data_IF_071834209406
#
_entry.id   IF_071834209406
#
_cell.length_a   1.000
_cell.length_b   1.000
_cell.length_c   1.000
_cell.angle_alpha   90.00
_cell.angle_beta   90.00
_cell.angle_gamma   90.00
#
_symmetry.space_group_name_H-M   'P 1'
#
loop_
_entity.id
_entity.type
_entity.pdbx_description
1 polymer ?
#
# COMPACT_ATOMS: atom_id res chain seq x y z
N UNK A 1 -45.68 2.59 -32.45
CA UNK A 1 -45.05 3.83 -31.02
C UNK A 1 -43.72 3.34 -30.39
N UNK A 2 -42.36 3.04 -30.91
CA UNK A 2 -41.43 2.21 -30.99
C UNK A 2 -40.48 2.77 -29.96
N UNK A 3 -40.20 2.35 -28.00
CA UNK A 3 -39.28 2.56 -27.80
C UNK A 3 -38.11 2.19 -27.74
N UNK A 4 -37.29 2.78 -27.95
CA UNK A 4 -35.53 2.50 -28.07
C UNK A 4 -35.65 2.32 -26.64
N UNK A 5 -34.85 1.28 -25.91
CA UNK A 5 -34.25 1.27 -25.10
C UNK A 5 -32.51 1.57 -25.16
N UNK A 6 -31.89 2.84 -25.20
CA UNK A 6 -30.21 2.39 -25.24
C UNK A 6 -30.05 1.78 -23.58
N UNK A 7 -29.17 1.02 -24.01
CA UNK A 7 -28.29 0.53 -22.95
C UNK A 7 -27.17 1.76 -22.35
N UNK A 8 -27.32 2.52 -21.47
CA UNK A 8 -26.19 3.09 -20.79
C UNK A 8 -25.09 1.96 -20.61
N UNK A 9 -24.19 2.16 -21.48
CA UNK A 9 -23.16 0.93 -20.67
C UNK A 9 -22.08 2.02 -19.77
N UNK A 10 -22.04 1.55 -18.27
CA UNK A 10 -21.35 2.15 -17.14
C UNK A 10 -19.88 1.53 -17.89
N UNK A 11 -19.34 2.23 -18.29
CA UNK A 11 -17.61 2.01 -18.42
C UNK A 11 -16.95 2.13 -16.95
N UNK A 12 -17.07 1.16 -15.91
CA UNK A 12 -16.60 1.43 -14.56
C UNK A 12 -15.07 1.42 -15.46
N UNK A 13 -14.26 2.77 -15.15
CA UNK A 13 -12.92 3.34 -15.17
C UNK A 13 -12.41 2.24 -13.65
N UNK A 14 -11.79 1.35 -14.18
CA UNK A 14 -10.86 0.37 -13.24
C UNK A 14 -9.34 1.21 -13.24
N UNK A 15 -9.33 1.96 -11.97
CA UNK A 15 -8.23 2.41 -11.58
C UNK A 15 -7.01 1.87 -12.40
N UNK A 16 -5.89 2.22 -13.38
CA UNK A 16 -5.31 1.64 -13.67
C UNK A 16 -4.07 1.94 -12.92
N UNK A 17 -3.52 0.27 -12.28
CA UNK A 17 -2.49 0.07 -11.78
C UNK A 17 -1.42 -0.05 -12.45
N UNK A 18 -0.46 0.90 -11.92
CA UNK A 18 0.87 1.11 -12.95
C UNK A 18 2.19 0.92 -12.31
N UNK A 19 3.19 0.32 -12.69
CA UNK A 19 4.68 0.35 -12.05
C UNK A 19 4.36 -0.30 -10.87
N UNK A 20 4.68 0.04 -9.76
CA UNK A 20 4.61 -0.88 -8.60
C UNK A 20 3.55 0.41 -8.17
N UNK A 21 3.53 1.66 -8.12
CA UNK A 21 2.23 1.71 -8.25
C UNK A 21 0.63 1.12 -8.24
N UNK A 22 0.19 1.11 -6.80
CA UNK A 22 -1.22 0.72 -6.69
C UNK A 22 -1.39 -0.79 -7.47
N UNK A 23 -0.08 -1.68 -7.74
CA UNK A 23 0.11 -2.84 -8.23
C UNK A 23 -0.73 -4.00 -8.26
N UNK A 24 -1.10 -4.07 -7.08
CA UNK A 24 -1.54 -5.11 -6.33
C UNK A 24 -3.68 -4.79 -5.41
N UNK A 25 -4.35 -5.60 -5.59
CA UNK A 25 -5.21 -5.40 -4.75
C UNK A 25 -5.40 -4.65 -3.18
N UNK A 26 -4.15 -5.10 -2.35
CA UNK A 26 -3.47 -4.73 -0.98
C UNK A 26 -2.64 -3.57 -0.96
N UNK A 27 -2.27 -3.40 -1.75
CA UNK A 27 -1.49 -1.74 -1.96
C UNK A 27 -2.45 -0.61 -2.38
N UNK A 28 -3.37 -1.02 -3.39
CA UNK A 28 -4.69 -0.34 -3.50
C UNK A 28 -5.83 0.12 -2.58
N UNK A 29 -5.64 -1.22 -1.81
CA UNK A 29 -6.94 -0.75 -0.36
C UNK A 29 -6.11 0.27 0.17
N UNK A 30 -4.64 -0.02 0.38
CA UNK A 30 -3.65 1.03 1.12
C UNK A 30 -2.91 1.85 0.88
N UNK A 31 -2.86 2.97 0.84
CA UNK A 31 -2.08 3.70 0.02
C UNK A 31 -0.79 4.31 0.40
N UNK A 32 -0.92 4.10 1.67
CA UNK A 32 -0.34 4.74 3.04
C UNK A 32 1.28 3.43 2.98
N UNK A 33 0.83 2.03 2.97
CA UNK A 33 1.86 1.15 2.46
C UNK A 33 2.21 1.05 1.22
N UNK A 34 1.72 1.68 0.02
CA UNK A 34 2.10 1.02 -1.54
C UNK A 34 3.67 2.05 -1.65
N UNK A 35 4.48 1.27 -1.71
CA UNK A 35 5.35 1.87 -2.38
C UNK A 35 5.52 1.74 -4.06
N UNK A 36 5.81 3.00 -4.07
CA UNK A 36 5.62 3.69 -5.76
C UNK A 36 6.90 2.97 -6.52
N UNK A 37 8.24 3.64 -6.13
CA UNK A 37 9.53 3.42 -6.25
C UNK A 37 10.45 3.52 -5.41
N UNK A 38 11.55 2.78 -5.05
CA UNK A 38 12.97 2.83 -5.16
C UNK A 38 13.76 3.32 -5.69
N UNK A 39 15.03 4.02 -5.31
CA UNK A 39 16.28 4.50 -6.02
C UNK A 39 17.27 4.39 -4.79
N UNK A 40 18.28 4.08 -5.27
CA UNK A 40 19.79 3.71 -4.50
C UNK A 40 21.18 4.25 -5.38
N UNK A 41 21.93 4.98 -4.77
CA UNK A 41 23.05 5.79 -5.78
C UNK A 41 24.07 6.43 -5.06
N UNK A 42 24.86 6.17 -5.60
CA UNK A 42 26.11 7.13 -4.27
C UNK A 42 26.09 8.61 -4.26
N UNK A 43 25.63 9.23 -3.49
CA UNK A 43 25.56 10.75 -2.99
C UNK A 43 27.13 11.20 -4.41
N UNK A 44 26.51 11.96 -5.19
CA UNK A 44 27.41 12.88 -6.35
C UNK A 44 28.61 13.91 -5.90
N UNK A 45 27.65 14.58 -4.67
CA UNK A 45 28.47 15.30 -3.87
C UNK A 45 29.40 14.53 -2.48
N UNK A 46 29.34 13.76 -2.29
CA UNK A 46 30.15 12.62 -1.35
C UNK A 46 30.23 11.12 -1.38
N UNK A 47 31.06 10.69 -2.10
CA UNK A 47 31.06 9.52 -2.91
C UNK A 47 31.32 8.58 -1.39
N UNK A 48 31.41 8.80 -0.06
CA UNK A 48 31.25 8.27 0.93
C UNK A 48 30.06 7.45 1.47
N UNK A 49 28.62 8.51 0.90
CA UNK A 49 27.61 8.06 1.60
C UNK A 49 26.83 7.31 0.00
N UNK A 50 26.35 6.86 0.64
CA UNK A 50 24.96 5.89 -0.01
C UNK A 50 23.78 6.62 0.07
N UNK A 51 22.94 7.24 -0.92
CA UNK A 51 21.82 7.57 -1.23
C UNK A 51 20.64 6.71 -1.33
N UNK A 52 19.69 6.27 -0.59
CA UNK A 52 18.34 5.78 -0.79
C UNK A 52 17.15 6.86 -1.08
N UNK A 53 15.92 6.61 -1.64
CA UNK A 53 14.76 7.11 -1.89
C UNK A 53 13.82 6.19 -1.92
N UNK A 54 12.86 6.29 -0.82
CA UNK A 54 11.93 5.03 -0.92
C UNK A 54 10.64 6.31 -1.37
N UNK A 55 9.43 5.99 -2.37
CA UNK A 55 8.62 6.90 -2.90
C UNK A 55 7.12 5.62 -2.42
N UNK A 56 6.12 6.59 -1.36
CA UNK A 56 4.97 5.82 -1.18
C UNK A 56 3.79 6.89 -1.14
N UNK A 57 2.61 6.38 -1.39
CA UNK A 57 1.42 7.25 -1.51
C UNK A 57 1.13 7.90 -3.16
N UNK A 58 0.99 7.16 -4.26
CA UNK A 58 0.65 7.33 -5.73
C UNK A 58 -0.03 8.54 -5.54
N UNK A 59 -0.11 9.91 -6.43
CA UNK A 59 -0.43 10.89 -6.70
C UNK A 59 -1.04 11.83 -5.30
N UNK A 60 0.42 11.68 -4.59
CA UNK A 60 0.11 12.58 -2.99
C UNK A 60 -0.73 13.62 -3.56
N UNK A 61 -0.72 14.45 -2.07
CA UNK A 61 -1.49 15.69 -2.47
C UNK A 61 -1.05 16.61 -0.66
N UNK A 62 -1.48 17.51 -0.97
CA UNK A 62 -0.62 18.60 0.45
C UNK A 62 -1.37 18.25 1.61
N UNK A 63 -2.53 16.90 1.79
CA UNK A 63 -3.14 16.47 2.50
C UNK A 63 -2.35 15.29 2.93
N UNK A 64 -2.09 14.60 1.72
CA UNK A 64 -1.04 13.16 2.14
C UNK A 64 -0.17 12.96 3.51
N UNK A 65 -0.08 12.24 3.95
CA UNK A 65 0.85 11.87 5.41
C UNK A 65 0.95 10.75 5.16
N UNK A 66 2.51 10.31 5.23
CA UNK A 66 3.01 9.22 6.06
C UNK A 66 2.17 8.32 7.42
N UNK A 67 1.74 7.18 7.36
CA UNK A 67 1.38 6.74 8.36
C UNK A 67 2.07 6.14 9.65
N UNK A 68 1.41 6.23 10.74
CA UNK A 68 1.99 6.11 11.94
C UNK A 68 1.85 4.65 12.39
N UNK A 69 0.79 3.62 11.56
CA UNK A 69 0.70 2.10 11.25
C UNK A 69 1.57 1.40 10.23
N UNK A 70 2.60 2.12 9.57
CA UNK A 70 3.41 1.94 8.76
C UNK A 70 4.70 2.15 9.03
N UNK A 71 5.36 0.97 9.17
CA UNK A 71 7.27 1.00 9.07
C UNK A 71 6.89 0.75 7.53
N UNK A 72 8.09 1.97 7.35
CA UNK A 72 8.66 1.79 6.43
C UNK A 72 10.62 1.44 6.14
N UNK A 73 11.05 0.31 5.38
CA UNK A 73 12.09 -0.39 5.83
C UNK A 73 12.51 -0.58 4.60
N UNK A 74 13.83 -0.26 5.21
CA UNK A 74 15.06 -0.21 3.91
C UNK A 74 16.37 -1.74 4.26
N UNK A 75 16.08 -2.69 3.22
CA UNK A 75 16.40 -4.06 3.81
C UNK A 75 18.14 -4.20 2.62
N UNK A 76 18.79 -4.64 3.37
CA UNK A 76 20.39 -4.62 2.64
C UNK A 76 21.02 -5.56 3.22
N UNK A 77 21.10 -6.38 2.11
CA UNK A 77 22.12 -7.71 1.69
C UNK A 77 23.10 -7.24 1.12
N UNK A 78 24.49 -7.64 2.02
CA UNK A 78 25.87 -7.35 1.65
C UNK A 78 26.92 -8.67 1.78
N UNK A 79 26.19 -9.58 1.81
CA UNK A 79 27.18 -10.83 1.24
C UNK A 79 27.22 -11.57 2.36
N UNK A 80 27.17 -11.31 3.61
CA UNK A 80 27.66 -11.52 4.98
C UNK A 80 26.34 -11.38 5.97
N UNK A 81 25.59 -10.35 5.78
CA UNK A 81 24.79 -10.13 6.65
C UNK A 81 23.57 -9.54 5.84
N UNK A 82 22.22 -9.66 6.71
CA UNK A 82 21.16 -9.15 6.26
C UNK A 82 20.58 -7.90 7.41
N UNK A 83 20.75 -6.76 6.49
CA UNK A 83 20.49 -5.42 7.43
C UNK A 83 19.22 -4.49 6.94
N UNK A 84 18.99 -3.91 8.15
CA UNK A 84 17.86 -2.80 7.70
C UNK A 84 17.96 -1.66 8.30
N UNK A 85 17.56 -0.81 7.88
CA UNK A 85 17.02 0.50 8.16
C UNK A 85 15.36 0.64 8.08
N UNK A 86 14.91 0.82 9.49
CA UNK A 86 13.34 1.15 9.85
C UNK A 86 13.11 2.29 10.22
N UNK A 87 11.99 3.06 9.45
CA UNK A 87 11.36 4.38 10.02
C UNK A 87 9.90 4.24 10.00
N UNK A 88 9.62 4.91 11.28
CA UNK A 88 8.17 4.61 11.98
C UNK A 88 8.13 6.13 11.91
N UNK A 89 6.29 6.81 11.35
CA UNK A 89 6.17 7.87 11.62
C UNK A 89 5.12 7.99 12.99
N UNK A 90 4.83 9.11 13.44
CA UNK A 90 4.27 9.37 14.33
C UNK A 90 3.90 10.98 14.66
N UNK A 91 2.72 11.56 15.38
CA UNK A 91 1.96 12.98 15.38
C UNK A 91 1.40 12.84 14.05
N UNK A 92 0.87 11.91 13.49
CA UNK A 92 -0.35 12.06 12.31
C UNK A 92 0.78 12.03 11.49
N UNK A 93 1.71 11.61 10.75
CA UNK A 93 2.59 11.40 10.28
C UNK A 93 3.73 12.39 10.47
N UNK A 94 4.02 13.75 10.91
CA UNK A 94 4.41 14.53 11.09
C UNK A 94 5.78 14.30 11.35
N UNK A 95 6.05 13.34 12.38
CA UNK A 95 7.31 12.93 12.35
C UNK A 95 8.05 11.75 12.16
N UNK A 96 9.51 11.67 11.90
CA UNK A 96 9.97 10.12 11.44
C UNK A 96 10.80 9.87 12.75
N UNK A 97 10.90 8.68 13.03
CA UNK A 97 12.26 7.96 13.64
C UNK A 97 12.41 6.53 12.75
N UNK A 98 13.85 6.93 12.52
CA UNK A 98 14.76 5.87 11.84
C UNK A 98 15.96 5.63 12.71
N UNK A 99 15.79 4.16 12.82
CA UNK A 99 17.08 3.46 13.24
C UNK A 99 17.79 2.08 12.24
N UNK A 100 19.06 1.77 12.51
CA UNK A 100 19.51 1.37 11.43
C UNK A 100 20.61 0.64 12.42
N UNK A 101 21.53 -0.67 12.00
CA UNK A 101 22.36 -1.13 12.56
C UNK A 101 23.04 -0.48 12.88
N UNK A 102 24.09 -0.76 13.70
CA UNK A 102 25.62 -0.38 14.77
C UNK A 102 25.04 0.74 15.10
N UNK A 103 23.56 1.17 15.87
CA UNK A 103 23.06 2.60 16.29
C UNK A 103 22.99 3.24 15.48
N UNK A 104 22.90 3.24 14.40
CA UNK A 104 22.41 4.16 13.08
C UNK A 104 21.04 4.85 13.32
N UNK A 105 20.84 6.02 13.52
CA UNK A 105 19.97 6.56 14.55
C UNK A 105 19.65 7.73 13.72
N UNK A 106 17.92 8.85 13.22
CA UNK A 106 17.89 9.85 13.11
C UNK A 106 16.20 10.17 13.46
N UNK A 107 15.95 10.98 14.09
CA UNK A 107 14.73 11.65 14.60
C UNK A 107 14.25 13.03 14.52
N UNK A 108 13.33 13.89 13.61
CA UNK A 108 12.88 14.68 13.77
C UNK A 108 11.49 14.89 12.87
N UNK A 109 10.86 16.09 12.92
CA UNK A 109 9.73 16.58 12.20
C UNK A 109 10.14 16.34 10.77
N UNK A 110 8.71 15.80 10.09
CA UNK A 110 9.07 16.07 8.32
C UNK A 110 9.39 17.58 7.62
N UNK A 111 9.75 17.50 6.13
CA UNK A 111 9.53 18.26 5.18
C UNK A 111 11.17 19.46 5.87
N UNK A 112 12.13 18.84 5.83
CA UNK A 112 13.40 19.10 6.72
C UNK A 112 14.59 18.04 6.91
N UNK A 113 15.49 18.78 6.20
CA UNK A 113 16.90 18.00 6.45
C UNK A 113 17.18 17.01 8.16
N UNK A 114 16.95 16.15 8.64
CA UNK A 114 17.08 15.63 10.33
C UNK A 114 18.74 14.91 9.88
N UNK A 115 19.45 15.28 10.96
CA UNK A 115 20.73 15.18 10.93
C UNK A 115 20.89 13.86 12.31
N UNK A 116 20.54 12.68 11.74
CA UNK A 116 20.96 12.26 13.17
C UNK A 116 22.49 11.66 13.59
N UNK A 117 22.61 10.10 14.29
CA UNK A 117 23.89 9.42 14.58
C UNK A 117 23.80 8.65 13.32
N UNK A 118 24.93 8.91 12.40
CA UNK A 118 25.10 8.40 11.10
C UNK A 118 23.91 8.45 10.08
N UNK A 119 23.22 8.81 10.35
CA UNK A 119 21.98 8.94 9.20
C UNK A 119 21.37 10.44 8.82
N UNK A 120 21.22 10.82 8.06
CA UNK A 120 20.85 11.43 7.17
C UNK A 120 19.59 11.54 6.52
N UNK A 121 18.05 11.87 7.36
CA UNK A 121 17.02 11.85 6.46
C UNK A 121 16.15 12.92 6.16
N UNK A 122 15.50 12.74 5.39
CA UNK A 122 14.72 13.65 5.36
C UNK A 122 13.77 13.00 4.12
N UNK A 123 12.33 13.36 5.10
CA UNK A 123 10.67 12.86 4.85
C UNK A 123 9.82 14.03 4.41
N UNK A 124 8.71 13.60 2.89
CA UNK A 124 7.60 15.00 2.76
C UNK A 124 7.29 14.90 1.67
N UNK A 125 6.65 15.60 1.02
CA UNK A 125 5.89 15.81 0.03
C UNK A 125 7.09 15.87 -1.27
N UNK A 126 7.37 15.27 -2.14
CA UNK A 126 7.95 15.48 -3.42
C UNK A 126 7.13 15.16 -4.88
N UNK A 127 7.40 15.93 -5.70
CA UNK A 127 7.63 15.71 -7.48
C UNK A 127 7.96 13.97 -7.28
N UNK A 128 6.98 13.13 -8.24
CA UNK A 128 7.14 12.10 -8.43
C UNK A 128 8.11 11.76 -9.65
N UNK A 129 9.62 11.06 -9.16
CA UNK A 129 10.38 11.20 -10.39
C UNK A 129 10.30 9.94 -11.32
N UNK A 130 9.43 9.19 -10.81
CA UNK A 130 8.57 8.31 -12.38
C UNK A 130 8.48 8.52 -13.19
N UNK A 131 8.64 7.99 -14.47
CA UNK A 131 7.55 8.26 -15.82
C UNK A 131 7.85 7.27 -16.92
N UNK A 132 6.49 7.27 -17.35
CA UNK A 132 5.79 6.06 -17.89
C UNK A 132 4.67 6.16 -18.77
N UNK A 133 4.48 5.56 -19.91
CA UNK A 133 3.36 5.55 -20.84
C UNK A 133 2.87 4.54 -20.36
N UNK A 134 2.30 4.24 -18.97
CA UNK A 134 1.55 2.78 -18.77
C UNK A 134 0.43 2.52 -20.09
N UNK A 135 -0.70 3.89 -20.26
CA UNK A 135 -1.64 3.52 -21.05
C UNK A 135 -1.38 2.48 -22.62
N UNK A 136 -0.29 2.76 -22.59
CA UNK A 136 0.20 2.51 -24.20
C UNK A 136 0.73 0.97 -23.76
N UNK A 137 1.59 0.70 -22.79
CA UNK A 137 1.74 -0.51 -22.52
C UNK A 137 0.43 -1.58 -21.58
N UNK A 138 -0.18 -0.72 -21.22
CA UNK A 138 -1.57 -1.71 -21.16
C UNK A 138 -2.18 -1.67 -22.18
N UNK A 139 -2.26 -1.06 -23.54
CA UNK A 139 -2.20 -1.38 -24.90
C UNK A 139 -1.53 -2.46 -25.53
N UNK A 140 -0.71 -2.68 -25.16
CA UNK A 140 0.50 -3.38 -25.91
C UNK A 140 0.12 -4.75 -25.32
N UNK A 141 0.42 -4.65 -23.69
CA UNK A 141 0.05 -6.15 -22.95
C UNK A 141 -1.38 -6.68 -23.71
N UNK A 142 -2.49 -5.85 -23.91
CA UNK A 142 -3.82 -6.65 -23.79
C UNK A 142 -3.92 -6.88 -25.51
N UNK A 143 -3.10 -6.63 -26.38
CA UNK A 143 -3.22 -6.26 -27.53
C UNK A 143 -1.88 -7.47 -28.68
N UNK A 144 -0.83 -7.54 -27.69
CA UNK A 144 0.44 -8.26 -28.02
C UNK A 144 0.94 -7.36 -29.48
N UNK A 145 0.86 -6.39 -29.35
CA UNK A 145 0.91 -5.79 -29.96
C UNK A 145 1.64 -4.07 -30.00
N UNK A 146 2.72 -3.25 -30.36
CA UNK A 146 3.21 -2.48 -29.97
C UNK A 146 2.37 -1.11 -30.02
N UNK A 147 2.12 -0.53 -28.78
CA UNK A 147 1.14 0.92 -28.82
C UNK A 147 1.97 2.13 -28.19
N UNK A 148 3.52 2.29 -28.12
CA UNK A 148 4.23 3.28 -27.60
C UNK A 148 3.92 4.32 -28.82
N UNK A 149 3.89 5.38 -28.71
CA UNK A 149 3.70 6.92 -29.45
C UNK A 149 5.13 7.23 -29.48
N UNK A 150 5.79 8.30 -30.14
CA UNK A 150 6.35 9.45 -30.46
C UNK A 150 6.35 11.01 -30.81
N UNK A 151 5.79 11.98 -29.70
CA UNK A 151 6.28 11.78 -28.12
C UNK A 151 5.06 10.48 -27.25
N UNK A 152 6.29 10.21 -26.01
CA UNK A 152 4.95 9.28 -25.42
C UNK A 152 4.22 9.78 -24.42
N UNK A 153 3.72 9.65 -23.57
CA UNK A 153 2.48 10.31 -22.80
C UNK A 153 2.64 10.11 -21.31
N UNK A 154 3.77 10.75 -20.26
CA UNK A 154 3.78 10.70 -18.98
C UNK A 154 2.51 9.93 -18.40
N UNK A 155 2.44 9.19 -17.67
CA UNK A 155 1.37 8.69 -16.67
C UNK A 155 2.14 8.97 -15.09
N UNK A 156 2.63 9.32 -14.96
CA UNK A 156 3.18 9.90 -13.19
C UNK A 156 3.24 11.18 -13.35
N UNK A 157 2.64 12.20 -13.77
CA UNK A 157 2.40 13.41 -13.40
C UNK A 157 1.95 13.52 -12.12
N UNK A 158 2.83 14.47 -11.06
CA UNK A 158 2.10 14.67 -9.73
C UNK A 158 3.24 14.29 -8.94
N UNK A 159 2.76 14.42 -7.29
CA UNK A 159 3.48 14.28 -6.41
C UNK A 159 3.62 12.57 -5.83
N UNK A 160 4.40 12.56 -5.13
CA UNK A 160 4.69 11.45 -4.20
C UNK A 160 5.32 12.06 -2.99
N UNK A 161 4.74 10.82 -1.85
CA UNK A 161 5.35 11.23 -0.46
C UNK A 161 6.99 10.43 -0.67
N UNK A 162 8.11 11.24 -0.05
CA UNK A 162 9.38 10.59 -0.23
C UNK A 162 9.67 10.03 1.28
N UNK A 163 10.39 9.24 1.21
CA UNK A 163 11.65 9.07 2.14
C UNK A 163 12.96 8.85 2.33
N UNK A 164 13.84 9.57 2.22
CA UNK A 164 15.04 9.81 1.61
C UNK A 164 16.29 9.63 3.01
N UNK A 165 17.10 8.68 2.35
CA UNK A 165 17.98 8.26 3.40
C UNK A 165 19.50 8.83 2.92
N UNK A 166 20.26 8.89 3.85
CA UNK A 166 21.57 9.20 2.98
C UNK A 166 22.71 8.65 4.82
N UNK A 167 23.36 7.50 4.22
CA UNK A 167 24.32 6.77 4.90
C UNK A 167 25.71 6.70 4.59
N UNK A 168 26.86 6.54 5.75
CA UNK A 168 28.15 6.07 5.18
C UNK A 168 28.18 4.63 4.73
N UNK A 169 28.61 4.30 3.90
CA UNK A 169 28.36 3.03 2.98
C UNK A 169 29.38 2.37 3.34
N UNK A 170 30.45 2.71 4.75
CA UNK A 170 30.82 1.83 5.63
C UNK A 170 30.32 0.81 7.08
N UNK A 171 29.13 1.91 7.19
CA UNK A 171 28.13 1.22 8.02
C UNK A 171 27.26 -0.24 7.68
N UNK A 172 27.38 -0.17 5.92
CA UNK A 172 26.53 -1.35 5.33
C UNK A 172 27.08 -2.09 4.69
N UNK A 173 28.57 -1.98 4.14
CA UNK A 173 29.16 -2.77 3.30
C UNK A 173 30.62 -3.31 4.41
N UNK A 174 30.76 -3.35 5.73
CA UNK A 174 31.72 -4.06 6.44
C UNK A 174 32.90 -2.96 6.28
N UNK A 175 32.78 -1.98 6.28
CA UNK A 175 34.39 -1.35 6.54
C UNK A 175 34.91 -0.79 4.79
N UNK A 176 33.96 -1.46 3.54
CA UNK A 176 34.39 -1.36 2.38
C UNK A 176 34.91 -3.02 1.97
N UNK A 177 35.09 -3.92 2.85
CA UNK A 177 35.10 -5.46 2.72
C UNK A 177 34.44 -6.02 1.61
N UNK A 178 33.36 -5.76 1.74
CA UNK A 178 31.80 -6.17 0.73
C UNK A 178 31.41 -5.08 0.13
N UNK A 179 31.85 -4.38 -0.83
CA UNK A 179 31.27 -3.69 -1.74
C UNK A 179 30.16 -3.71 -2.25
N UNK A 180 29.47 -5.15 -2.72
CA UNK A 180 28.40 -5.19 -3.62
C UNK A 180 27.09 -5.31 -2.25
N UNK A 181 26.35 -4.08 -2.74
CA UNK A 181 25.36 -4.25 -1.85
C UNK A 181 23.66 -4.74 -2.62
N UNK A 182 23.14 -5.31 -2.07
CA UNK A 182 21.50 -5.90 -2.40
C UNK A 182 20.63 -5.42 -1.61
N UNK A 183 19.77 -4.18 -2.32
CA UNK A 183 18.79 -3.06 -1.27
C UNK A 183 17.15 -3.48 -1.98
N UNK A 184 16.92 -3.71 -1.12
CA UNK A 184 14.87 -3.48 -1.49
C UNK A 184 14.60 -3.00 -0.62
N UNK A 185 13.28 -2.04 -0.87
CA UNK A 185 12.36 -1.67 0.39
C UNK A 185 11.03 -2.84 0.41
N UNK A 186 10.62 -2.44 1.75
CA UNK A 186 9.53 -3.17 2.06
C UNK A 186 8.41 -2.02 3.14
N UNK A 187 7.14 -2.30 3.25
CA UNK A 187 6.24 -1.55 4.37
C UNK A 187 6.11 -2.77 5.19
N UNK A 188 5.68 -2.51 6.13
CA UNK A 188 5.04 -3.54 7.27
C UNK A 188 3.75 -2.72 8.00
N UNK A 189 2.71 -3.29 8.08
CA UNK A 189 1.50 -2.82 9.37
C UNK A 189 1.93 -3.16 10.07
N UNK A 190 2.34 -2.23 11.12
CA UNK A 190 2.77 -2.80 12.53
C UNK A 190 1.81 -1.76 13.35
N UNK A 191 1.52 -2.96 14.59
CA UNK A 191 0.28 -2.29 15.79
C UNK A 191 -1.23 -3.26 15.67
N UNK A 192 -2.01 -2.87 15.82
CA UNK A 192 -3.28 -3.62 16.75
C UNK A 192 -3.91 -4.02 15.53
N UNK A 193 -3.93 -5.47 15.04
CA UNK A 193 -4.97 -5.94 14.14
C UNK A 193 -6.38 -5.74 15.01
N UNK A 194 -7.29 -4.63 13.92
CA UNK A 194 -8.05 -4.17 14.71
C UNK A 194 -9.51 -3.41 14.30
N UNK A 195 -10.15 -2.97 15.28
CA UNK A 195 -11.30 -1.68 14.23
C UNK A 195 -10.58 -0.67 14.55
N UNK A 196 -10.49 0.18 13.71
CA UNK A 196 -10.11 1.50 13.94
C UNK A 196 -11.00 2.49 13.60
N UNK A 197 -10.88 3.77 14.32
CA UNK A 197 -11.73 4.92 13.77
C UNK A 197 -12.68 4.88 11.97
N UNK A 198 -11.42 4.38 11.17
CA UNK A 198 -12.24 4.14 10.10
C UNK A 198 -13.72 3.13 10.00
N UNK A 199 -14.05 2.44 11.36
CA UNK A 199 -15.10 1.53 11.02
C UNK A 199 -16.52 2.28 11.07
N UNK A 200 -16.30 3.18 11.80
CA UNK A 200 -17.28 4.27 12.01
C UNK A 200 -17.93 4.56 11.02
N UNK A 201 -19.63 4.17 11.36
CA UNK A 201 -20.53 4.83 9.97
C UNK A 201 -21.64 3.66 10.41
N UNK A 202 -22.44 3.65 9.43
CA UNK A 202 -23.68 3.11 9.16
C UNK A 202 -23.23 1.52 8.24
N UNK A 203 -23.72 0.93 9.09
CA UNK A 203 -23.39 -0.85 8.68
C UNK A 203 -25.23 -2.04 8.46
N UNK A 204 -25.49 -2.13 7.34
CA UNK A 204 -27.12 -2.94 7.07
C UNK A 204 -26.61 -4.14 6.75
N UNK A 205 -27.79 -5.06 6.86
CA UNK A 205 -27.40 -6.21 6.04
C UNK A 205 -28.59 -5.95 4.89
N UNK A 206 -27.92 -6.48 3.28
CA UNK A 206 -28.59 -6.32 2.49
C UNK A 206 -29.62 -6.77 1.83
N UNK A 207 -29.68 -8.01 2.99
CA UNK A 207 -30.78 -9.04 2.74
C UNK A 207 -32.07 -8.34 3.91
N UNK A 208 -31.97 -7.57 4.73
CA UNK A 208 -32.83 -7.54 5.58
C UNK A 208 -33.07 -5.98 5.50
N UNK A 209 -34.36 -5.57 4.60
CA UNK A 209 -34.32 -4.35 4.74
C UNK A 209 -35.04 -3.64 6.06
N UNK A 210 -34.41 -2.47 6.30
CA UNK A 210 -34.55 -2.21 7.54
C UNK A 210 -34.09 -2.11 9.31
N UNK A 211 -33.12 -3.29 8.85
CA UNK A 211 -31.79 -3.51 9.94
C UNK A 211 -30.76 -3.34 9.40
N UNK A 212 -29.79 -2.22 10.31
CA UNK A 212 -28.69 -1.90 10.31
C UNK A 212 -27.94 -1.43 11.80
N UNK A 213 -27.19 -0.82 11.78
CA UNK A 213 -26.61 -0.37 13.03
C UNK A 213 -25.30 0.56 12.47
N UNK A 214 -25.60 1.19 13.28
CA UNK A 214 -24.56 3.12 13.37
C UNK A 214 -23.75 2.44 14.39
N UNK A 215 -22.33 2.80 13.95
CA UNK A 215 -21.14 2.21 15.04
C UNK A 215 -20.09 3.10 14.93
N UNK A 216 -19.62 3.93 16.28
CA UNK A 216 -18.28 4.70 16.59
C UNK A 216 -17.86 3.69 16.99
N UNK A 217 -16.71 4.63 16.61
CA UNK A 217 -15.20 4.03 17.22
C UNK A 217 -14.86 5.40 18.24
N UNK A 218 -14.39 4.96 19.66
CA UNK A 218 -14.38 6.09 20.60
C UNK A 218 -12.91 5.40 21.43
N UNK A 219 -11.94 6.76 21.72
CA UNK A 219 -10.93 6.91 22.50
C UNK A 219 -11.18 5.70 23.80
N UNK A 220 -10.07 5.61 24.08
CA UNK A 220 -9.82 4.39 25.25
C UNK A 220 -10.66 5.58 26.42
N UNK A 221 -11.31 5.04 27.53
CA UNK A 221 -11.79 5.43 28.78
C UNK A 221 -10.71 5.99 29.75
N UNK A 222 -9.37 5.52 29.83
CA UNK A 222 -8.48 5.57 30.24
C UNK A 222 -6.66 5.29 29.39
N UNK A 223 -5.89 6.72 29.51
CA UNK A 223 -4.77 5.96 28.72
C UNK A 223 -3.85 4.95 28.98
N UNK A 224 -3.86 4.51 27.28
CA UNK A 224 -3.60 3.01 27.64
C UNK A 224 -4.43 2.11 27.67
N UNK A 225 -5.91 2.00 27.94
CA UNK A 225 -7.18 1.28 27.94
C UNK A 225 -7.20 0.91 26.25
N UNK A 226 -8.10 0.02 26.22
CA UNK A 226 -8.64 -0.34 25.11
C UNK A 226 -9.74 0.62 24.24
N UNK A 227 -9.51 0.93 22.93
CA UNK A 227 -10.60 1.65 22.48
C UNK A 227 -12.05 1.00 22.72
N UNK A 228 -12.96 1.82 22.66
CA UNK A 228 -14.55 1.70 22.78
C UNK A 228 -15.08 1.66 21.58
N UNK A 229 -16.38 1.46 21.46
CA UNK A 229 -17.25 0.87 20.95
C UNK A 229 -18.74 2.24 21.08
N UNK A 230 -19.45 2.17 20.50
CA UNK A 230 -20.88 2.74 20.49
C UNK A 230 -21.54 2.54 19.79
N UNK A 231 -22.78 1.96 19.80
CA UNK A 231 -23.62 1.42 18.61
C UNK A 231 -24.78 1.49 18.90
N UNK A 232 -25.82 1.92 17.88
CA UNK A 232 -27.05 1.57 17.91
C UNK A 232 -27.72 1.02 16.77
N UNK A 233 -28.28 -0.21 17.12
CA UNK A 233 -28.87 -1.46 15.71
C UNK A 233 -30.24 -0.90 15.85
N UNK A 234 -30.61 -0.59 14.75
CA UNK A 234 -32.26 -0.21 14.21
C UNK A 234 -32.24 -2.14 13.40
N UNK A 235 -34.06 -2.03 14.55
CA UNK A 235 -34.94 -3.69 14.26
C UNK A 235 -36.05 -3.88 14.23
N UNK A 236 -36.76 -4.29 13.96
CA UNK A 236 -38.27 -4.86 14.70
C UNK A 236 -38.26 -5.84 15.33
N UNK A 237 -39.17 -5.54 16.44
CA UNK A 237 -39.37 -6.34 17.66
C UNK A 237 -40.23 -7.96 16.85
N UNK A 238 -40.78 -8.57 17.62
CA UNK A 238 -41.57 -9.80 17.51
C UNK A 238 -42.69 -9.40 16.84
N UNK A 239 -43.62 -8.15 16.77
CA UNK A 239 -44.62 -7.79 16.53
C UNK A 239 -44.32 -6.81 15.13
N UNK A 240 -43.37 -6.80 15.05
CA UNK A 240 -42.86 -5.79 13.80
C UNK A 240 -43.01 -3.92 14.16
N UNK A 241 -42.68 -4.03 15.31
CA UNK A 241 -42.13 -2.74 16.02
C UNK A 241 -41.27 -2.17 15.38
N UNK A 242 -40.52 -0.83 15.30
CA UNK A 242 -39.15 -0.81 15.19
C UNK A 242 -38.86 -0.44 16.83
N UNK A 243 -37.30 -0.75 16.88
CA UNK A 243 -36.45 -0.63 18.33
C UNK A 243 -35.14 -0.10 17.74
N UNK A 244 -34.98 0.49 18.46
CA UNK A 244 -33.20 0.75 18.66
C UNK A 244 -32.83 0.35 20.11
N UNK A 245 -31.47 -0.46 19.65
CA UNK A 245 -30.96 -1.47 20.57
C UNK A 245 -29.12 -0.25 20.88
N UNK A 246 -29.07 0.17 22.09
CA UNK A 246 -27.66 0.93 22.23
C UNK A 246 -27.07 0.33 23.10
N UNK A 247 -26.13 1.01 22.83
CA UNK A 247 -24.84 0.21 24.01
C UNK A 247 -23.95 0.69 24.07
N UNK A 248 -22.64 0.69 24.90
CA UNK A 248 -20.91 1.43 24.63
C UNK A 248 -20.13 -0.10 25.14
N UNK A 249 -19.18 -0.49 24.74
CA UNK A 249 -18.47 -1.81 24.95
C UNK A 249 -17.37 -1.22 24.25
N UNK A 250 -15.92 -2.44 24.36
CA UNK A 250 -14.54 -2.62 24.09
C UNK A 250 -14.38 -2.84 23.25
N UNK A 251 -13.21 -2.49 22.65
CA UNK A 251 -12.85 -3.55 21.15
C UNK A 251 -11.49 -4.10 21.63
N UNK A 252 -11.64 -5.19 21.02
CA UNK A 252 -9.99 -5.86 20.83
C UNK A 252 -10.07 -6.89 19.58
N UNK A 253 -8.93 -6.31 19.06
CA UNK A 253 -8.53 -6.39 17.73
C UNK A 253 -9.94 -6.42 16.81
N UNK A 254 -10.38 -7.47 15.67
CA UNK A 254 -11.35 -7.21 14.65
C UNK A 254 -12.88 -7.67 15.61
N UNK A 255 -12.67 -7.39 16.84
CA UNK A 255 -14.19 -7.60 17.17
C UNK A 255 -14.63 -6.38 18.66
N UNK A 256 -15.26 -5.96 18.59
CA UNK A 256 -15.97 -4.95 19.41
C UNK A 256 -17.08 -5.75 20.12
N UNK A 257 -17.06 -5.61 21.59
CA UNK A 257 -18.16 -6.23 22.41
C UNK A 257 -18.90 -5.24 23.31
N UNK A 258 -20.32 -5.20 23.02
CA UNK A 258 -21.27 -4.38 23.84
C UNK A 258 -21.83 -5.65 24.82
N UNK A 259 -21.59 -5.56 26.39
CA UNK A 259 -21.58 -6.45 26.80
C UNK A 259 -23.30 -6.40 27.97
N UNK A 260 -23.53 -5.04 27.87
CA UNK A 260 -25.06 -4.57 28.74
C UNK A 260 -25.51 -3.38 27.64
N UNK A 261 -26.50 -4.29 26.24
CA UNK A 261 -26.78 -3.25 25.27
C UNK A 261 -28.43 -2.92 25.99
N UNK A 262 -29.46 -2.16 25.60
CA UNK A 262 -30.31 -2.10 26.02
C UNK A 262 -31.19 -0.85 25.50
N UNK A 263 -32.77 -1.21 25.35
CA UNK A 263 -33.67 0.02 24.47
C UNK A 263 -34.44 0.29 25.59
N UNK A 264 -35.36 1.46 24.45
CA UNK A 264 -36.59 1.81 25.06
C UNK A 264 -37.48 1.23 24.95
N UNK A 265 -38.44 2.12 25.60
CA UNK A 265 -40.10 1.68 25.65
C UNK A 265 -40.93 3.13 25.90
N UNK A 266 -41.90 3.41 25.86
CA UNK A 266 -42.76 4.65 26.38
C UNK A 266 -42.31 5.73 25.25
N UNK A 267 -43.27 6.73 26.09
CA UNK A 267 -42.95 7.83 25.31
C UNK A 267 -43.82 8.10 24.95
N UNK A 268 -43.87 9.68 23.94
CA UNK A 268 -44.92 10.14 22.69
C UNK A 268 -44.41 10.62 21.89
N UNK A 269 -44.46 10.88 20.78
CA UNK A 269 -43.34 12.14 19.69
C UNK A 269 -44.30 13.19 20.71
N UNK A 270 -43.39 14.48 20.49
CA UNK A 270 -43.86 15.73 21.21
C UNK A 270 -44.60 16.09 20.03
N UNK A 271 -45.55 17.22 20.92
CA UNK A 271 -45.36 17.69 22.37
C UNK A 271 -46.28 16.67 23.56
N UNK A 272 -46.22 15.49 23.23
CA UNK A 272 -47.01 14.99 23.93
C UNK A 272 -46.10 13.73 24.70
N UNK A 273 -44.81 14.39 24.45
CA UNK A 273 -43.44 14.20 25.02
C UNK A 273 -43.88 13.81 26.81
N UNK A 274 -43.57 12.53 27.46
CA UNK A 274 -43.69 12.79 29.02
C UNK A 274 -42.20 11.90 29.58
N UNK A 275 -41.44 12.44 29.75
CA UNK A 275 -40.13 11.59 30.31
C UNK A 275 -40.19 10.42 31.42
N UNK A 276 -41.69 10.99 31.79
CA UNK A 276 -41.81 9.62 33.21
C UNK A 276 -42.41 8.60 32.61
N UNK A 277 -42.59 8.33 31.64
CA UNK A 277 -43.25 7.07 30.82
C UNK A 277 -42.55 6.14 30.20
N UNK A 278 -40.98 7.32 29.71
CA UNK A 278 -39.94 6.28 29.05
C UNK A 278 -39.35 4.88 30.34
N UNK A 279 -39.12 3.83 29.28
CA UNK A 279 -38.88 2.47 30.52
C UNK A 279 -37.36 2.56 29.46
N UNK A 280 -36.09 2.16 30.21
CA UNK A 280 -35.27 1.48 29.49
C UNK A 280 -35.11 0.43 30.00
N UNK A 281 -35.06 -0.36 29.39
CA UNK A 281 -35.35 -2.07 29.24
C UNK A 281 -33.82 -2.36 29.12
N UNK A 282 -33.39 -3.71 29.46
CA UNK A 282 -32.42 -4.17 29.21
C UNK A 282 -32.37 -5.03 27.83
N UNK A 283 -31.41 -5.25 27.35
CA UNK A 283 -31.53 -6.20 25.87
C UNK A 283 -30.53 -7.72 26.18
N UNK A 284 -29.27 -7.05 26.10
CA UNK A 284 -28.36 -8.14 26.54
C UNK A 284 -27.05 -7.67 26.01
N UNK A 285 -26.45 -8.89 24.87
CA UNK A 285 -24.64 -8.33 24.52
C UNK A 285 -25.28 -8.63 22.74
N UNK A 286 -24.20 -7.26 22.54
CA UNK A 286 -24.19 -7.33 21.06
C UNK A 286 -22.58 -7.76 20.65
N UNK A 287 -21.87 -8.25 19.52
CA UNK A 287 -21.01 -8.66 18.97
C UNK A 287 -20.89 -8.17 17.85
N UNK A 288 -20.04 -7.19 17.35
CA UNK A 288 -19.80 -7.06 15.68
C UNK A 288 -18.33 -7.24 15.69
N UNK A 289 -18.04 -8.04 14.34
CA UNK A 289 -16.53 -9.00 13.84
C UNK A 289 -16.89 -8.41 12.75
N UNK A 290 -15.11 -7.82 12.16
CA UNK A 290 -15.24 -7.41 10.94
C UNK A 290 -14.44 -8.27 10.20
N UNK A 291 -14.12 -8.74 8.83
CA UNK A 291 -13.08 -9.34 7.95
C UNK A 291 -12.39 -8.56 7.77
N UNK A 292 -13.39 -7.59 6.89
CA UNK A 292 -12.41 -6.35 6.29
C UNK A 292 -13.10 -4.90 6.04
N UNK A 293 -12.96 -4.08 6.03
CA UNK A 293 -13.41 -3.04 5.59
C UNK A 293 -14.93 -2.59 5.39
N UNK A 294 -15.16 -3.75 4.62
CA UNK A 294 -16.99 -4.03 3.78
C UNK A 294 -17.31 -5.18 4.32
N UNK A 295 -17.28 -5.58 5.13
CA UNK A 295 -17.68 -6.99 5.57
C UNK A 295 -17.57 -7.25 6.80
N UNK A 296 -18.60 -7.53 7.71
CA UNK A 296 -18.39 -8.19 9.36
C UNK A 296 -19.75 -8.84 9.56
N UNK A 297 -19.96 -9.29 10.68
CA UNK A 297 -21.08 -9.42 11.71
C UNK A 297 -21.48 -8.96 12.61
N UNK A 298 -22.69 -9.05 12.87
CA UNK A 298 -23.35 -8.49 14.39
C UNK A 298 -23.91 -9.65 14.67
N UNK A 299 -23.40 -10.59 16.03
CA UNK A 299 -24.00 -11.32 16.82
C UNK A 299 -24.69 -10.44 17.92
N UNK A 300 -26.02 -11.37 18.17
CA UNK A 300 -26.21 -10.92 19.82
C UNK A 300 -26.53 -11.63 20.80
N UNK A 301 -26.90 -11.47 21.94
CA UNK A 301 -27.91 -12.63 22.71
C UNK A 301 -28.76 -11.35 23.67
N UNK A 302 -30.23 -12.23 24.02
CA UNK A 302 -30.98 -11.19 24.31
C UNK A 302 -32.06 -12.34 25.78
N UNK A 303 -32.05 -12.21 27.02
CA UNK A 303 -32.63 -12.52 27.59
C UNK A 303 -34.47 -12.20 27.08
N UNK A 304 -34.67 -10.87 27.00
CA UNK A 304 -35.95 -10.86 26.23
C UNK A 304 -36.66 -11.33 25.10
N UNK A 305 -36.84 -12.57 25.32
CA UNK A 305 -37.60 -13.33 24.05
C UNK A 305 -38.94 -12.83 23.64
N UNK A 306 -39.76 -12.62 24.95
CA UNK A 306 -40.91 -12.22 24.37
C UNK A 306 -41.30 -10.97 23.67
N UNK A 307 -39.93 -9.83 23.67
CA UNK A 307 -39.86 -9.07 22.82
C UNK A 307 -39.65 -9.09 21.51
N UNK A 308 -37.91 -10.02 20.96
CA UNK A 308 -37.65 -10.17 20.38
C UNK A 308 -37.72 -11.58 19.27
N UNK A 309 -38.61 -12.32 20.30
CA UNK A 309 -38.53 -14.14 19.57
C UNK A 309 -37.57 -15.03 19.79
N UNK A 310 -36.32 -14.14 19.45
CA UNK A 310 -35.48 -14.92 19.68
C UNK A 310 -34.45 -14.93 20.84
N UNK A 311 -33.68 -15.89 21.57
CA UNK A 311 -32.61 -15.47 22.73
C UNK A 311 -31.48 -15.11 21.84
N UNK A 312 -31.02 -15.37 20.35
CA UNK A 312 -30.00 -15.33 19.65
C UNK A 312 -29.80 -15.59 18.84
N UNK A 313 -28.84 -14.60 18.21
CA UNK A 313 -28.89 -14.37 16.51
C UNK A 313 -27.78 -13.54 15.70
N UNK A 314 -27.49 -14.34 14.54
CA UNK A 314 -26.50 -13.28 13.83
C UNK A 314 -27.22 -12.90 12.32
N UNK A 315 -26.45 -11.50 12.21
CA UNK A 315 -26.66 -10.78 10.81
C UNK A 315 -25.39 -10.56 10.22
N UNK A 316 -25.49 -11.03 8.36
CA UNK A 316 -23.86 -10.15 8.09
C UNK A 316 -24.37 -8.78 7.28
N UNK A 317 -23.49 -8.17 7.72
CA UNK A 317 -22.99 -7.04 7.89
C UNK A 317 -22.22 -6.66 6.85
N UNK A 318 -22.67 -5.33 5.89
CA UNK A 318 -21.96 -4.92 4.81
C UNK A 318 -22.45 -3.13 5.11
N UNK A 319 -20.91 -2.42 4.88
CA UNK A 319 -20.89 -1.03 5.03
C UNK A 319 -21.84 -0.79 3.84
N UNK A 320 -22.88 0.56 4.47
CA UNK A 320 -23.53 1.08 3.77
C UNK A 320 -22.64 2.97 3.78
N UNK A 321 -21.88 3.33 4.85
CA UNK A 321 -21.53 4.86 4.52
C UNK A 321 -19.53 4.89 5.34
N UNK A 322 -19.35 5.01 4.70
CA UNK A 322 -17.34 5.99 5.13
C UNK A 322 -17.24 7.51 5.66
N UNK A 323 -16.95 7.78 6.14
CA UNK A 323 -16.82 8.73 6.92
C UNK A 323 -15.82 9.42 5.90
N UNK A 324 -15.62 10.93 5.61
CA UNK A 324 -14.91 11.65 4.64
C UNK A 324 -13.92 12.12 5.62
N UNK A 325 -12.43 11.70 4.71
CA UNK A 325 -11.03 11.94 5.61
C UNK A 325 -10.99 10.95 6.74
N UNK A 326 -11.76 9.52 6.97
CA UNK A 326 -11.33 8.74 7.91
C UNK A 326 -11.55 6.78 7.03
N UNK A 327 -10.38 6.67 6.23
CA UNK A 327 -9.44 5.75 5.73
C UNK A 327 -10.36 4.62 6.73
N UNK A 328 -11.08 3.71 6.70
CA UNK A 328 -10.91 2.27 7.30
C UNK A 328 -10.14 1.43 6.29
N UNK A 329 -9.05 1.02 7.62
CA UNK A 329 -7.95 -0.27 7.02
C UNK A 329 -8.55 -1.33 8.07
N UNK A 330 -8.36 -2.46 7.96
CA UNK A 330 -8.10 -3.19 8.66
C UNK A 330 -6.68 -3.87 8.40
N UNK A 331 -6.10 -4.29 9.63
CA UNK A 331 -4.41 -4.45 9.38
C UNK A 331 -4.01 -5.87 10.10
N UNK A 332 -3.70 -6.40 9.17
CA UNK A 332 -3.08 -7.74 9.21
C UNK A 332 -1.43 -7.28 9.94
N UNK A 333 -0.67 -7.60 10.78
CA UNK A 333 0.46 -7.01 10.66
C UNK A 333 0.99 -7.81 10.28
N UNK A 334 1.77 -7.17 9.31
CA UNK A 334 3.12 -8.10 8.62
C UNK A 334 3.78 -7.26 6.90
N UNK A 335 4.40 -7.51 6.42
CA UNK A 335 4.68 -6.98 4.92
C UNK A 335 3.51 -6.75 4.39
N UNK A 336 3.14 -5.64 3.84
CA UNK A 336 2.18 -5.36 2.59
C UNK A 336 2.73 -5.19 1.10
N UNK A 337 3.92 -4.51 0.69
CA UNK A 337 4.46 -4.24 -0.33
C UNK A 337 5.87 -4.52 -0.25
N UNK A 338 6.68 -4.67 -1.41
CA UNK A 338 8.01 -4.84 -1.28
C UNK A 338 8.05 -4.04 -2.81
N UNK A 339 9.30 -3.49 -2.80
CA UNK A 339 10.27 -3.03 -4.31
C UNK A 339 11.40 -3.12 -4.20
N UNK A 340 12.13 -3.10 -5.24
CA UNK A 340 13.34 -3.25 -5.23
C UNK A 340 13.47 -2.48 -6.88
N UNK A 341 13.76 -3.48 -7.61
CA UNK A 341 13.69 -3.12 -9.26
C UNK A 341 12.20 -2.59 -10.04
N UNK A 342 12.22 -1.23 -10.85
CA UNK A 342 11.37 -1.18 -11.02
C UNK A 342 10.32 -1.85 -11.64
N UNK A 343 9.13 -1.52 -11.43
CA UNK A 343 8.06 -2.47 -12.69
C UNK A 343 7.86 -3.82 -12.42
N UNK A 344 8.94 -5.03 -12.10
CA UNK A 344 8.87 -5.81 -11.98
C UNK A 344 7.56 -6.77 -11.58
N UNK A 345 6.94 -6.37 -10.68
CA UNK A 345 5.25 -7.08 -9.90
C UNK A 345 4.70 -6.67 -11.29
N UNK A 346 4.76 -5.34 -11.87
CA UNK A 346 3.76 -4.97 -13.11
C UNK A 346 4.10 -5.86 -14.67
N UNK A 347 5.30 -5.94 -15.02
CA UNK A 347 5.64 -6.18 -16.15
C UNK A 347 6.20 -7.39 -16.03
N UNK A 348 6.09 -8.65 -14.76
CA UNK A 348 6.54 -10.14 -14.99
C UNK A 348 5.58 -10.77 -14.51
N UNK A 349 4.82 -10.01 -13.64
CA UNK A 349 3.64 -11.26 -12.86
C UNK A 349 2.27 -10.91 -13.22
N UNK A 350 2.21 -12.04 -13.42
CA UNK A 350 0.16 -11.19 -14.23
C UNK A 350 -0.01 -10.32 -14.95
N UNK A 351 0.81 -10.83 -16.23
CA UNK A 351 0.80 -10.03 -17.33
C UNK A 351 -0.08 -10.81 -18.48
N UNK A 352 -0.16 -11.77 -18.41
CA UNK A 352 -0.84 -12.45 -19.20
C UNK A 352 -2.44 -12.85 -18.70
N UNK A 353 -3.31 -12.55 -19.61
CA UNK A 353 -4.67 -12.71 -19.33
C UNK A 353 -4.89 -14.49 -18.74
N UNK A 354 -5.56 -14.82 -17.35
CA UNK A 354 -6.06 -15.96 -16.05
C UNK A 354 -5.36 -16.04 -15.70
N UNK A 355 -4.08 -15.16 -14.94
CA UNK A 355 -3.16 -15.26 -13.67
C UNK A 355 -4.14 -15.23 -12.50
N UNK A 356 -4.92 -14.18 -12.73
CA UNK A 356 -5.47 -13.75 -11.61
C UNK A 356 -4.55 -12.50 -10.60
N UNK A 357 -4.92 -11.72 -9.64
CA UNK A 357 -4.63 -10.45 -9.35
C UNK A 357 -3.99 -11.31 -7.72
N UNK A 358 -4.77 -12.03 -7.30
CA UNK A 358 -3.70 -12.86 -6.06
C UNK A 358 -2.45 -12.86 -5.70
N UNK A 359 -1.91 -13.50 -7.14
CA UNK A 359 -0.34 -13.45 -7.08
C UNK A 359 0.78 -12.40 -7.40
N UNK A 360 -0.10 -11.38 -7.27
CA UNK A 360 0.35 -9.92 -7.26
C UNK A 360 0.52 -9.70 -5.75
N UNK A 361 -0.40 -9.85 -4.86
CA UNK A 361 -0.66 -9.75 -3.28
C UNK A 361 0.50 -10.44 -2.73
N UNK A 362 1.22 -11.54 -3.44
CA UNK A 362 1.50 -12.94 -2.47
C UNK A 362 3.09 -12.48 -3.07
N UNK A 363 3.33 -11.95 -4.22
CA UNK A 363 4.70 -11.24 -4.39
C UNK A 363 4.70 -9.77 -3.78
N UNK A 364 4.19 -9.16 -3.53
CA UNK A 364 4.27 -7.61 -2.42
C UNK A 364 4.89 -8.47 -1.30
N UNK A 365 4.14 -9.29 -0.72
CA UNK A 365 4.18 -10.17 0.89
C UNK A 365 5.51 -11.29 0.90
N UNK A 366 5.99 -11.32 -0.30
CA UNK A 366 7.07 -12.19 0.14
C UNK A 366 8.17 -12.05 0.48
N UNK A 367 8.58 -12.24 1.82
CA UNK A 367 9.99 -10.96 2.60
C UNK A 367 10.95 -11.85 2.15
N UNK A 368 10.87 -13.03 2.54
CA UNK A 368 11.91 -13.54 2.62
C UNK A 368 12.54 -14.11 0.43
N UNK A 369 14.08 -13.43 0.18
CA UNK A 369 14.39 -13.02 -0.89
C UNK A 369 14.69 -15.19 -1.66
N UNK A 370 14.62 -15.85 -0.36
CA UNK A 370 15.05 -17.37 -0.93
C UNK A 370 14.26 -18.15 -1.40
N UNK A 371 12.94 -17.30 -1.14
CA UNK A 371 11.23 -18.22 -1.71
C UNK A 371 11.23 -17.38 -2.82
N UNK A 372 11.46 -16.07 -3.20
CA UNK A 372 11.00 -15.56 -4.11
C UNK A 372 11.66 -16.67 -6.01
N UNK A 373 12.16 -16.87 -6.19
CA UNK A 373 12.61 -17.94 -7.46
C UNK A 373 11.93 -19.16 -7.30
N UNK A 374 11.42 -20.17 -6.17
CA UNK A 374 10.61 -21.10 -5.96
C UNK A 374 9.44 -20.54 -6.54
N UNK A 375 8.58 -18.99 -6.21
CA UNK A 375 7.22 -18.65 -5.92
C UNK A 375 6.93 -17.84 -7.60
N UNK A 376 8.04 -17.33 -7.90
CA UNK A 376 7.54 -16.65 -9.31
C UNK A 376 8.54 -16.36 -10.20
N UNK A 377 9.85 -17.63 -10.92
CA UNK A 377 10.48 -17.47 -11.51
C UNK A 377 9.89 -18.42 -13.02
N UNK A 378 9.32 -19.58 -12.62
CA UNK A 378 8.59 -19.82 -13.17
C UNK A 378 6.67 -19.04 -13.97
N UNK A 379 6.43 -17.88 -13.48
CA UNK A 379 5.38 -17.01 -13.83
C UNK A 379 6.28 -16.15 -14.66
N UNK A 380 7.20 -15.53 -14.08
CA UNK A 380 8.14 -14.55 -14.89
C UNK A 380 8.48 -15.23 -16.51
N UNK A 381 9.03 -16.09 -16.09
CA UNK A 381 9.48 -16.98 -17.46
C UNK A 381 8.37 -16.88 -18.82
N UNK A 382 6.91 -16.95 -18.15
CA UNK A 382 6.29 -17.57 -19.32
C UNK A 382 5.79 -15.86 -19.64
N UNK A 383 6.00 -14.81 -18.96
CA UNK A 383 5.33 -13.29 -19.43
C UNK A 383 6.36 -13.06 -19.89
N UNK A 384 7.87 -13.32 -19.71
CA UNK A 384 8.82 -12.76 -20.47
C UNK A 384 8.83 -13.22 -21.96
N UNK A 385 8.53 -14.58 -21.79
CA UNK A 385 8.41 -15.33 -23.33
C UNK A 385 7.43 -14.80 -24.26
N UNK A 386 6.47 -14.38 -23.97
CA UNK A 386 5.28 -13.53 -24.13
C UNK A 386 5.90 -12.40 -25.00
N UNK A 387 6.26 -11.30 -23.69
CA UNK A 387 6.58 -10.07 -24.10
C UNK A 387 8.15 -9.93 -25.22
N UNK A 388 9.00 -10.97 -25.52
CA UNK A 388 9.91 -10.91 -26.31
C UNK A 388 8.99 -11.36 -27.79
N UNK A 389 8.17 -11.48 -28.24
CA UNK A 389 7.64 -11.38 -29.04
C UNK A 389 6.97 -10.00 -29.48
N UNK A 390 6.93 -8.63 -28.64
CA UNK A 390 5.92 -7.57 -28.79
C UNK A 390 6.34 -6.94 -30.35
N UNK A 391 7.84 -6.66 -29.88
CA UNK A 391 8.49 -5.84 -31.59
C UNK A 391 8.34 -6.88 -33.00
N UNK A 392 7.40 -7.61 -32.73
CA UNK A 392 7.35 -9.05 -34.33
C UNK A 392 8.84 -10.25 -34.16
N UNK A 393 9.57 -10.09 -33.34
CA UNK A 393 11.33 -10.72 -33.29
C UNK A 393 11.12 -11.27 -32.15
N UNK A 394 11.01 -12.24 -32.22
CA UNK A 394 11.53 -13.47 -30.83
C UNK A 394 12.77 -13.62 -30.97
N UNK A 395 13.36 -13.73 -29.63
CA UNK A 395 14.62 -13.83 -29.01
C UNK A 395 15.66 -12.92 -29.33
N UNK A 396 15.71 -11.67 -29.66
CA UNK A 396 15.81 -10.65 -29.57
C UNK A 396 15.80 -9.89 -28.22
N UNK A 397 15.18 -10.37 -27.47
CA UNK A 397 15.93 -9.55 -25.90
C UNK A 397 16.99 -10.10 -25.46
N UNK A 398 17.37 -9.13 -24.49
CA UNK A 398 18.71 -9.23 -23.74
C UNK A 398 19.34 -10.58 -23.65
N UNK A 399 18.58 -11.34 -22.88
CA UNK A 399 19.00 -12.39 -22.51
C UNK A 399 17.72 -13.25 -22.61
N UNK A 400 17.87 -14.74 -22.93
CA UNK A 400 16.58 -15.53 -23.15
C UNK A 400 15.71 -15.64 -21.99
N UNK A 401 14.52 -15.93 -21.87
CA UNK A 401 13.41 -15.47 -21.02
C UNK A 401 13.76 -16.08 -20.42
N UNK A 402 14.47 -17.25 -20.07
CA UNK A 402 14.64 -18.42 -18.84
C UNK A 402 15.63 -17.65 -17.75
N UNK A 403 16.97 -17.09 -18.41
CA UNK A 403 17.71 -16.34 -17.97
C UNK A 403 17.78 -15.00 -17.12
N UNK A 404 16.62 -14.34 -18.06
CA UNK A 404 16.04 -13.17 -17.61
C UNK A 404 15.32 -12.92 -16.52
N UNK A 405 14.28 -14.16 -16.77
CA UNK A 405 13.66 -14.68 -15.51
C UNK A 405 14.41 -15.15 -13.79
N UNK A 406 15.38 -15.44 -14.13
CA UNK A 406 16.27 -16.01 -12.96
C UNK A 406 16.99 -14.59 -12.34
N UNK A 407 17.29 -13.63 -13.23
CA UNK A 407 17.87 -12.17 -13.01
C UNK A 407 16.65 -11.49 -12.03
N UNK A 408 15.50 -11.19 -12.62
CA UNK A 408 14.47 -10.31 -12.21
C UNK A 408 14.15 -10.71 -11.33
N UNK A 409 13.54 -12.24 -10.88
CA UNK A 409 13.18 -12.63 -9.79
C UNK A 409 14.03 -12.25 -8.47
N UNK A 410 15.22 -11.91 -8.59
CA UNK A 410 16.23 -11.26 -7.48
C UNK A 410 15.55 -9.89 -7.13
N UNK A 411 14.28 -9.43 -7.34
CA UNK A 411 13.82 -8.15 -6.71
C UNK A 411 14.99 -6.76 -6.19
N UNK A 412 15.76 -6.75 -5.90
CA UNK A 412 16.80 -5.86 -5.57
C UNK A 412 17.49 -5.42 -6.36
N UNK A 413 17.73 -4.09 -6.00
CA UNK A 413 18.70 -3.47 -6.64
C UNK A 413 20.37 -4.04 -6.64
N UNK A 414 21.12 -3.88 -7.17
CA UNK A 414 22.60 -4.42 -6.65
C UNK A 414 23.26 -2.85 -7.19
N UNK A 415 24.05 -2.55 -6.20
CA UNK A 415 24.75 -1.45 -5.87
C UNK A 415 26.95 -2.32 -5.54
N UNK A 416 27.53 -1.53 -6.48
CA UNK A 416 28.94 -1.76 -6.04
C UNK A 416 29.04 -0.62 -5.30
N UNK A 417 29.40 0.06 -4.02
CA UNK A 417 29.73 0.75 -3.50
C UNK A 417 31.08 1.34 -3.57
N UNK A 418 32.02 0.67 -3.91
CA UNK A 418 33.58 0.93 -4.43
C UNK A 418 33.58 1.89 -5.53
N UNK A 419 32.62 2.25 -6.75
CA UNK A 419 32.48 3.08 -7.11
C UNK A 419 31.73 4.29 -6.91
N UNK A 420 31.98 5.39 -7.16
CA UNK A 420 31.21 6.61 -7.51
C UNK A 420 30.33 7.09 -7.97
N UNK A 421 30.17 6.68 -9.25
CA UNK A 421 29.48 6.65 -10.99
C UNK A 421 28.09 5.85 -10.89
N UNK A 422 27.32 6.31 -10.51
CA UNK A 422 25.61 5.31 -10.95
C UNK A 422 25.26 6.37 -12.45
N UNK A 423 25.48 5.58 -13.41
CA UNK A 423 25.68 6.74 -14.60
C UNK A 423 24.18 4.96 -15.44
N UNK A 424 24.17 3.70 -14.91
CA UNK A 424 23.89 2.46 -15.60
C UNK A 424 23.12 2.08 -14.73
N UNK A 425 21.77 1.52 -14.67
CA UNK A 425 21.15 0.32 -14.48
C UNK A 425 21.71 -0.82 -14.69
N UNK A 426 21.60 -1.67 -13.55
CA UNK A 426 21.78 -2.95 -14.12
C UNK A 426 23.58 -3.53 -14.21
N UNK A 427 24.30 -2.22 -13.89
CA UNK A 427 25.25 -2.74 -14.14
C UNK A 427 25.93 -3.35 -13.39
N UNK A 428 26.24 -3.55 -12.50
CA UNK A 428 26.81 -4.97 -11.84
C UNK A 428 26.55 -6.37 -12.29
N UNK A 429 24.97 -6.36 -12.52
CA UNK A 429 24.64 -7.40 -13.33
C UNK A 429 25.34 -7.78 -14.62
N UNK A 430 25.62 -6.86 -15.48
CA UNK A 430 26.27 -7.02 -16.19
C UNK A 430 27.66 -6.86 -16.71
N UNK A 431 28.17 -6.41 -15.66
CA UNK A 431 29.83 -6.57 -15.67
C UNK A 431 30.17 -4.87 -16.38
N UNK A 432 29.70 -3.90 -16.39
CA UNK A 432 29.60 -2.62 -16.76
C UNK A 432 31.15 -1.95 -15.47
N UNK A 433 31.29 -0.63 -15.88
CA UNK A 433 32.19 -0.18 -15.16
C UNK A 433 31.46 0.98 -14.05
N UNK A 434 30.40 0.98 -14.34
CA UNK A 434 29.10 1.80 -13.43
C UNK A 434 28.99 1.46 -11.58
N UNK A 435 28.63 2.12 -11.34
CA UNK A 435 27.99 1.57 -9.74
C UNK A 435 27.17 0.21 -9.87
N UNK A 436 26.20 0.67 -10.78
CA UNK A 436 24.52 -0.02 -10.74
C UNK A 436 23.59 1.41 -10.00
N UNK A 437 22.70 0.15 -9.12
CA UNK A 437 21.89 0.68 -8.66
C UNK A 437 20.55 1.62 -9.57
N UNK A 438 20.31 2.83 -9.21
CA UNK A 438 18.72 3.96 -9.57
C UNK A 438 18.90 4.77 -9.63
N UNK A 439 19.84 5.78 -10.29
CA UNK A 439 19.55 7.41 -10.33
C UNK A 439 18.09 7.68 -10.42
N UNK A 440 17.29 8.97 -9.75
CA UNK A 440 16.42 9.63 -9.97
C UNK A 440 15.82 9.96 -11.52
N UNK A 441 17.26 10.65 -12.35
CA UNK A 441 16.81 11.10 -13.93
C UNK A 441 16.86 9.38 -14.87
N UNK A 442 17.13 8.62 -14.13
CA UNK A 442 17.43 7.29 -15.62
C UNK A 442 15.96 6.87 -15.95
N UNK A 443 16.21 6.71 -17.29
CA UNK A 443 15.30 5.88 -17.80
C UNK A 443 15.33 4.41 -17.73
N UNK A 444 14.41 4.18 -16.64
CA UNK A 444 14.74 2.88 -16.07
C UNK A 444 13.75 1.72 -16.92
N UNK A 445 12.40 2.37 -17.37
CA UNK A 445 12.06 1.79 -18.62
C UNK A 445 12.20 1.48 -20.06
N UNK A 446 12.86 2.33 -20.42
CA UNK A 446 13.11 2.17 -21.74
C UNK A 446 14.44 1.21 -21.68
N UNK A 447 15.24 1.01 -20.39
CA UNK A 447 16.43 0.09 -20.22
C UNK A 447 15.93 -1.30 -19.85
N UNK A 448 14.48 -0.95 -19.63
CA UNK A 448 13.82 -2.34 -18.68
C UNK A 448 13.39 -3.13 -20.30
N UNK A 449 12.32 -2.15 -21.37
CA UNK A 449 11.82 -2.78 -22.91
C UNK A 449 13.02 -2.90 -23.40
N UNK A 450 14.09 -2.23 -23.44
CA UNK A 450 15.37 -2.92 -24.57
C UNK A 450 15.67 -4.02 -24.08
N UNK A 451 15.48 -4.92 -22.98
CA UNK A 451 16.08 -6.07 -22.25
C UNK A 451 15.12 -6.53 -22.15
N UNK A 452 13.55 -6.54 -22.34
CA UNK A 452 12.92 -7.75 -22.14
C UNK A 452 12.13 -7.63 -23.81
N UNK A 453 12.22 -6.69 -24.77
CA UNK A 453 11.29 -6.96 -25.47
C UNK A 453 12.56 -6.95 -26.54
N UNK A 454 13.24 -5.92 -26.90
CA UNK A 454 14.23 -5.87 -28.09
C UNK A 454 15.16 -4.73 -27.74
N UNK A 455 16.65 -4.43 -28.75
CA UNK A 455 16.82 -3.44 -29.09
C UNK A 455 16.15 -2.53 -29.36
N UNK A 456 15.97 -0.77 -29.00
CA UNK A 456 15.43 0.27 -28.91
C UNK A 456 13.89 -0.14 -29.06
N UNK A 457 13.63 -0.81 -27.88
CA UNK A 457 12.17 -0.87 -27.89
C UNK A 457 11.72 0.13 -26.52
N UNK A 458 11.41 1.43 -26.95
CA UNK A 458 10.91 2.76 -25.81
C UNK A 458 9.98 3.03 -25.86
N UNK A 459 9.29 3.50 -24.41
CA UNK A 459 7.87 4.12 -24.49
C UNK A 459 7.82 5.78 -24.84
N UNK A 460 9.10 6.09 -25.24
CA UNK A 460 9.32 7.77 -25.63
C UNK A 460 8.92 8.63 -25.08
N UNK A 461 8.73 8.46 -23.65
CA UNK A 461 8.40 9.42 -22.19
C UNK A 461 9.76 9.57 -21.82
N UNK A 462 9.85 10.60 -21.25
CA UNK A 462 11.15 11.71 -20.84
C UNK A 462 10.72 11.91 -19.52
N UNK A 463 11.70 11.94 -18.65
CA UNK A 463 11.50 12.80 -17.00
C UNK A 463 11.22 14.56 -17.53
N UNK A 464 10.12 14.57 -16.04
CA UNK A 464 9.58 15.90 -16.56
C UNK A 464 10.02 16.89 -15.02
N UNK A 465 11.09 15.83 -13.88
CA UNK A 465 10.86 16.28 -12.87
C UNK A 465 12.16 17.13 -12.75
N UNK A 466 12.65 18.45 -12.16
CA UNK A 466 13.24 19.48 -11.56
C UNK A 466 13.67 18.61 -10.46
N UNK A 467 15.43 17.91 -10.46
CA UNK A 467 15.80 17.63 -9.68
C UNK A 467 16.52 18.49 -8.65
N UNK A 468 17.19 18.34 -7.36
CA UNK A 468 17.81 19.21 -6.63
C UNK A 468 19.29 18.71 -6.68
N UNK A 469 20.32 19.59 -6.88
CA UNK A 469 22.16 19.16 -6.68
C UNK A 469 22.35 18.27 -5.71
N UNK A 470 21.35 19.36 -4.56
CA UNK A 470 22.59 18.77 -3.04
C UNK A 470 20.75 17.79 -2.56
N UNK A 471 21.06 17.15 -1.17
CA UNK A 471 19.93 16.18 -0.48
C UNK A 471 18.65 17.59 0.16
N UNK A 472 17.48 17.01 -0.63
CA UNK A 472 17.43 15.05 -0.40
C UNK A 472 17.05 14.89 -2.03
N UNK A 473 17.77 15.92 -2.97
CA UNK A 473 17.79 15.50 -4.39
C UNK A 473 16.33 15.41 -5.42
N UNK A 474 15.34 14.94 -4.72
CA UNK A 474 13.80 15.11 -5.41
C UNK A 474 13.65 16.41 -5.60
N UNK A 475 12.94 16.64 -7.15
CA UNK A 475 12.31 17.90 -7.58
C UNK A 475 10.80 18.40 -6.16
N UNK A 476 10.93 19.76 -5.75
CA UNK A 476 9.98 20.01 -5.42
C UNK A 476 8.47 19.55 -5.62
N UNK A 477 7.33 19.93 -4.83
CA UNK A 477 6.10 19.37 -5.60
C UNK A 477 5.87 20.81 -5.98
N UNK A 478 4.64 19.82 -6.86
CA UNK A 478 3.63 20.73 -7.96
C UNK A 478 2.86 21.43 -7.37
#
# INVERSE_FOLDING_TARGET
MSLRLSSICLLFAGAASAADHRDSPLTTADPSADLNDVYLFMNPNNPNELVTVQTVVPSANFNSRFSDAVEYRLLIDNGVANLSIECRFTDQGNRVNCTGPNGLAASGGIERTIQGNGLRVWAGLRDDPFFFDLPAFNRTRATLSPSFTNPGVNSFVGNTLALVIAVDRSHLNNGGANPILKVWSATNRVGETGISSGFTGLWYDASKPGYGAHIEVLAPATPGGPDRVAAAWYVYNAAGQQRWITGEGTINGDTATIPAAFYTSGGLFPPNFNPAQVQIKPFGSLTFRFTNCNAGTLSWTTSDTAEFGAAQGQLGLSRLTQIKGLPCTLYNPGQVDRNGRPGVNTVAINVLPNTGTALKDAYNRASNPATWAPLFQAEMQANLAALDTLDGITGNALLPPATLASVLVDDRLIIDTSKPNCDAYLAVELGLPSCGGRTLARDVIDDSLGAIVGPGVSDNVRNDSTFLTDFPFLGRPD
#
